data_IF_453724616731
#
_entry.id   IF_453724616731
#
_cell.length_a   1.000
_cell.length_b   1.000
_cell.length_c   1.000
_cell.angle_alpha   90.00
_cell.angle_beta   90.00
_cell.angle_gamma   90.00
#
_symmetry.space_group_name_H-M   'P 1'
#
loop_
_entity.id
_entity.type
_entity.pdbx_description
1 polymer ?
#
# COMPACT_ATOMS: atom_id res chain seq x y z
N UNK A 1 7.73 -41.43 9.58
CA UNK A 1 9.23 -40.76 9.59
C UNK A 1 9.05 -40.30 8.09
N UNK A 2 9.06 -40.54 6.90
CA UNK A 2 8.95 -39.95 5.89
C UNK A 2 7.87 -39.05 5.23
N UNK A 3 6.20 -39.10 6.10
CA UNK A 3 5.15 -37.52 5.88
C UNK A 3 6.00 -36.18 6.13
N UNK A 4 6.56 -36.39 7.25
CA UNK A 4 7.33 -35.03 8.27
C UNK A 4 8.61 -34.33 6.92
N UNK A 5 9.34 -35.39 6.54
CA UNK A 5 10.17 -35.07 5.67
C UNK A 5 9.68 -34.17 4.15
N UNK A 6 9.09 -34.88 4.05
CA UNK A 6 7.72 -34.50 2.69
C UNK A 6 7.24 -33.00 2.75
N UNK A 7 6.68 -32.72 4.12
CA UNK A 7 5.88 -31.78 4.64
C UNK A 7 6.48 -31.05 4.88
N UNK A 8 8.00 -30.76 5.64
CA UNK A 8 9.43 -29.79 5.69
C UNK A 8 9.79 -29.25 4.00
N UNK A 9 9.67 -29.92 3.11
CA UNK A 9 10.27 -29.31 1.51
C UNK A 9 8.97 -28.92 1.12
N UNK A 10 7.78 -29.09 1.43
CA UNK A 10 6.87 -28.81 1.09
C UNK A 10 6.62 -27.15 1.56
N UNK A 11 6.76 -27.06 2.61
CA UNK A 11 6.62 -25.86 3.61
C UNK A 11 7.54 -24.51 3.09
N UNK A 12 8.99 -25.64 3.00
CA UNK A 12 10.31 -24.75 2.67
C UNK A 12 9.89 -23.86 1.19
N UNK A 13 9.66 -24.55 0.28
CA UNK A 13 9.33 -24.51 -0.98
C UNK A 13 8.14 -23.84 -1.47
N UNK A 14 6.76 -23.71 -0.37
CA UNK A 14 6.06 -22.63 -0.68
C UNK A 14 6.49 -21.26 0.31
N UNK A 15 7.49 -21.05 1.45
CA UNK A 15 7.96 -19.57 1.53
C UNK A 15 9.19 -19.37 0.86
N UNK A 16 9.61 -20.06 0.15
CA UNK A 16 10.72 -19.84 -1.01
C UNK A 16 10.16 -18.92 -2.43
N UNK A 17 8.80 -19.02 -2.39
CA UNK A 17 7.63 -19.41 -3.40
C UNK A 17 7.19 -17.89 -3.33
N UNK A 18 6.96 -17.51 -2.10
CA UNK A 18 6.04 -16.32 -1.56
C UNK A 18 7.05 -15.38 -1.55
N UNK A 19 8.34 -15.77 -1.06
CA UNK A 19 9.59 -14.71 -0.67
C UNK A 19 9.55 -13.80 -2.13
N UNK A 20 10.05 -14.43 -3.38
CA UNK A 20 9.90 -13.89 -4.75
C UNK A 20 8.62 -13.22 -4.92
N UNK A 21 7.79 -13.45 -4.66
CA UNK A 21 6.66 -12.65 -5.26
C UNK A 21 6.27 -11.44 -4.61
N UNK A 22 7.18 -11.90 -2.82
CA UNK A 22 6.95 -10.63 -2.00
C UNK A 22 7.99 -9.59 -2.17
N UNK A 23 9.27 -9.67 -2.81
CA UNK A 23 9.86 -9.20 -3.03
C UNK A 23 9.85 -7.95 -4.67
N UNK A 24 9.38 -8.78 -5.66
CA UNK A 24 8.95 -8.36 -6.53
C UNK A 24 7.84 -7.33 -6.63
N UNK A 25 6.61 -7.64 -5.77
CA UNK A 25 5.45 -6.69 -5.10
C UNK A 25 5.91 -5.38 -4.47
N UNK A 26 7.46 -5.95 -3.86
CA UNK A 26 7.97 -4.49 -3.07
C UNK A 26 8.97 -3.70 -4.02
N UNK A 27 9.11 -4.34 -4.98
CA UNK A 27 9.91 -3.50 -6.37
C UNK A 27 8.72 -3.02 -7.21
N UNK A 28 8.12 -2.97 -7.20
CA UNK A 28 6.65 -2.69 -7.72
C UNK A 28 6.32 -1.57 -7.13
N UNK A 29 5.88 -1.36 -6.05
CA UNK A 29 6.14 -0.45 -5.01
C UNK A 29 6.89 0.70 -5.27
N UNK A 30 8.14 0.06 -4.70
CA UNK A 30 9.38 1.36 -5.08
C UNK A 30 9.67 2.27 -6.21
N UNK A 31 9.11 1.24 -7.53
CA UNK A 31 9.07 1.84 -9.11
C UNK A 31 8.03 2.76 -8.84
N UNK A 32 6.28 2.71 -8.27
CA UNK A 32 5.19 3.34 -7.91
C UNK A 32 5.20 4.31 -7.51
N UNK A 33 6.80 4.50 -6.44
CA UNK A 33 6.46 5.54 -5.76
C UNK A 33 7.42 7.00 -6.54
N UNK A 34 8.65 6.07 -6.80
CA UNK A 34 9.53 6.99 -7.66
C UNK A 34 8.66 7.65 -8.87
N UNK A 35 7.89 6.79 -9.23
CA UNK A 35 7.01 7.74 -10.80
C UNK A 35 6.01 8.68 -10.27
N UNK A 36 5.49 8.17 -9.09
CA UNK A 36 4.48 9.42 -8.40
C UNK A 36 5.06 10.57 -8.01
N UNK A 37 6.42 10.29 -7.31
CA UNK A 37 7.12 11.65 -6.85
C UNK A 37 7.87 12.41 -7.72
N UNK A 38 8.66 11.77 -8.69
CA UNK A 38 8.69 12.39 -10.19
C UNK A 38 7.55 13.16 -10.93
N UNK A 39 6.50 12.54 -10.97
CA UNK A 39 5.25 13.62 -11.64
C UNK A 39 4.97 14.59 -10.97
N UNK A 40 4.56 14.42 -9.74
CA UNK A 40 4.60 15.88 -8.70
C UNK A 40 5.61 16.84 -8.67
N UNK A 41 7.08 16.31 -8.96
CA UNK A 41 8.20 17.29 -9.34
C UNK A 41 7.86 18.07 -10.50
N UNK A 42 7.69 17.33 -12.06
CA UNK A 42 7.10 17.84 -12.68
C UNK A 42 6.18 18.98 -12.86
N UNK A 43 4.95 18.44 -12.59
CA UNK A 43 3.73 19.50 -11.58
C UNK A 43 4.37 21.34 -10.79
N UNK A 44 5.16 20.62 -10.53
CA UNK A 44 5.87 21.99 -9.75
C UNK A 44 5.31 21.61 -8.47
N UNK A 45 4.86 20.74 -7.90
CA UNK A 45 3.71 20.72 -6.48
C UNK A 45 5.03 21.50 -5.13
N UNK A 46 3.48 21.99 -4.44
CA UNK A 46 3.98 21.98 -2.89
C UNK A 46 4.58 21.32 -2.31
N UNK A 47 6.04 21.16 -1.63
CA UNK A 47 6.53 20.40 -0.95
C UNK A 47 5.79 20.47 0.64
N UNK A 48 5.28 21.32 0.82
CA UNK A 48 4.58 21.56 2.53
C UNK A 48 3.19 20.36 2.06
N UNK A 49 2.07 20.96 0.91
CA UNK A 49 1.72 19.90 0.53
C UNK A 49 1.95 18.39 0.43
N UNK A 50 2.72 18.16 -0.35
CA UNK A 50 3.25 16.66 -0.56
C UNK A 50 3.25 16.06 1.06
N UNK A 51 4.25 16.44 1.67
CA UNK A 51 4.68 16.20 3.29
C UNK A 51 3.57 16.15 4.21
N UNK A 52 2.40 16.89 4.10
CA UNK A 52 1.51 16.79 4.89
C UNK A 52 -0.31 15.69 4.33
N UNK A 53 -0.25 15.57 3.23
CA UNK A 53 -1.15 14.75 2.74
C UNK A 53 -0.89 13.54 2.58
N UNK A 54 1.05 13.45 2.51
CA UNK A 54 1.32 12.00 3.00
C UNK A 54 0.97 11.19 3.89
N UNK A 55 0.86 11.99 5.24
CA UNK A 55 0.75 11.35 5.86
C UNK A 55 -0.70 10.92 6.62
N UNK A 56 -1.40 11.60 5.75
CA UNK A 56 -3.09 11.93 6.20
C UNK A 56 -3.46 10.78 5.88
N UNK A 57 -3.44 9.27 4.88
CA UNK A 57 -3.88 8.20 4.64
C UNK A 57 -3.77 7.46 5.98
N UNK A 58 -2.79 7.49 6.48
CA UNK A 58 -2.19 6.62 8.14
C UNK A 58 -3.46 6.85 9.18
N UNK A 59 -4.09 7.98 9.13
CA UNK A 59 -4.90 8.45 10.13
C UNK A 59 -6.48 7.14 10.47
N UNK A 60 -6.88 7.08 8.89
CA UNK A 60 -7.34 5.41 8.24
C UNK A 60 -7.51 4.56 9.77
N UNK A 61 -5.96 4.47 10.64
CA UNK A 61 -5.82 3.26 11.23
C UNK A 61 -5.92 3.72 12.80
N UNK A 62 -6.70 4.83 12.71
CA UNK A 62 -7.72 5.10 13.83
C UNK A 62 -9.14 3.70 14.27
N UNK A 63 -9.36 3.73 13.04
CA UNK A 63 -10.66 2.91 12.70
C UNK A 63 -10.42 1.41 14.05
N UNK A 64 -8.85 0.97 14.50
CA UNK A 64 -8.76 0.05 15.38
C UNK A 64 -9.34 0.39 16.26
N UNK A 65 -9.59 1.43 16.71
CA UNK A 65 -10.19 1.55 18.10
C UNK A 65 -11.52 1.86 18.44
N UNK A 66 -12.32 1.23 17.25
CA UNK A 66 -13.33 0.75 17.46
C UNK A 66 -13.33 -0.93 17.09
N UNK A 67 -13.27 -1.42 16.64
CA UNK A 67 -13.01 -2.80 16.09
C UNK A 67 -11.85 -3.06 15.18
N UNK A 68 -11.57 -4.47 14.70
CA UNK A 68 -10.32 -5.03 14.02
C UNK A 68 -11.26 -4.99 12.82
N UNK A 69 -12.28 -5.24 12.25
CA UNK A 69 -12.63 -5.49 11.16
C UNK A 69 -12.92 -3.65 10.73
N UNK A 70 -13.83 -3.25 11.24
CA UNK A 70 -13.86 -2.06 10.84
C UNK A 70 -12.74 -1.82 10.59
N UNK A 71 -11.27 -1.30 11.63
CA UNK A 71 -10.54 -1.05 10.77
C UNK A 71 -9.31 -1.18 10.07
N UNK A 72 -9.76 -2.73 9.70
CA UNK A 72 -9.42 -2.73 8.78
C UNK A 72 -10.43 -2.47 7.15
N UNK A 73 -11.56 -1.96 7.04
CA UNK A 73 -11.86 -1.86 6.21
C UNK A 73 -11.79 -0.20 5.82
N UNK A 74 -11.80 0.72 6.80
CA UNK A 74 -11.29 1.98 6.81
C UNK A 74 -10.03 1.84 6.45
N UNK A 75 -8.91 1.25 6.82
CA UNK A 75 -7.08 1.10 6.16
C UNK A 75 -7.90 1.00 5.07
N UNK A 76 -8.14 -0.05 4.38
CA UNK A 76 -8.49 -0.86 3.13
C UNK A 76 -8.56 0.14 1.98
N UNK A 77 -9.78 0.99 2.25
CA UNK A 77 -10.37 2.21 1.36
C UNK A 77 -9.39 2.99 1.60
N UNK A 78 -8.32 3.56 2.65
CA UNK A 78 -7.47 5.00 2.00
C UNK A 78 -6.18 4.53 1.19
N UNK A 79 -5.68 3.02 1.87
CA UNK A 79 -4.59 2.36 0.73
C UNK A 79 -5.20 1.31 -0.40
N UNK A 80 -5.97 1.50 -1.25
CA UNK A 80 -6.29 1.13 -2.44
C UNK A 80 -6.20 2.33 -3.47
N UNK A 81 -5.67 1.83 -4.77
CA UNK A 81 -5.41 2.42 -6.00
C UNK A 81 -6.67 3.01 -6.62
N UNK A 82 -7.88 2.42 -5.91
CA UNK A 82 -8.81 2.87 -6.75
C UNK A 82 -9.04 4.43 -6.26
N UNK A 83 -9.38 4.83 -5.42
CA UNK A 83 -9.58 6.35 -4.83
C UNK A 83 -8.79 7.39 -5.53
N UNK A 84 -7.15 7.00 -5.93
CA UNK A 84 -6.07 8.28 -5.71
C UNK A 84 -5.97 7.75 -7.29
N UNK A 85 -6.55 7.13 -7.91
CA UNK A 85 -6.92 6.66 -9.39
C UNK A 85 -8.11 7.65 -10.32
N UNK A 86 -8.90 7.12 -9.36
CA UNK A 86 -10.29 8.16 -10.14
C UNK A 86 -9.98 9.24 -10.03
N UNK A 87 -9.30 9.92 -8.50
CA UNK A 87 -8.84 11.55 -8.62
C UNK A 87 -8.28 12.07 -9.38
N UNK A 88 -6.86 11.11 -10.22
CA UNK A 88 -6.11 11.47 -11.26
C UNK A 88 -7.05 11.52 -12.21
N UNK A 89 -7.86 10.39 -12.54
CA UNK A 89 -8.62 10.91 -13.67
C UNK A 89 -9.48 12.07 -13.86
N UNK A 90 -9.94 12.41 -12.66
CA UNK A 90 -11.00 13.62 -12.47
C UNK A 90 -9.72 14.70 -12.79
N UNK A 91 -9.08 15.03 -12.27
CA UNK A 91 -7.84 16.16 -12.47
C UNK A 91 -7.61 16.14 -13.67
N UNK A 92 -7.12 14.50 -14.14
CA UNK A 92 -6.97 14.91 -15.98
C UNK A 92 -8.11 15.27 -17.08
N UNK A 93 -9.30 14.86 -16.58
CA UNK A 93 -10.33 15.31 -17.50
C UNK A 93 -11.18 16.54 -17.05
N UNK A 94 -10.86 17.13 -15.73
CA UNK A 94 -11.39 18.62 -15.40
C UNK A 94 -10.05 19.67 -15.48
N UNK A 95 -8.98 19.00 -16.03
CA UNK A 95 -8.03 20.16 -16.00
C UNK A 95 -7.91 20.77 -14.63
N UNK A 96 -7.85 20.26 -13.32
CA UNK A 96 -7.76 21.20 -12.58
C UNK A 96 -6.70 20.28 -11.80
N UNK A 97 -4.92 21.33 -11.54
CA UNK A 97 -3.82 20.68 -11.29
C UNK A 97 -3.91 20.35 -9.83
N UNK A 98 -4.42 20.38 -9.02
CA UNK A 98 -4.57 20.12 -7.60
C UNK A 98 -5.13 18.79 -6.94
N UNK A 99 -6.30 18.27 -8.38
CA UNK A 99 -6.85 17.29 -7.97
C UNK A 99 -5.79 16.02 -8.44
N UNK A 100 -4.86 16.20 -9.67
CA UNK A 100 -4.10 15.54 -9.97
C UNK A 100 -2.66 15.22 -8.42
N UNK A 101 -2.62 16.54 -8.42
CA UNK A 101 -1.19 16.48 -7.39
C UNK A 101 -1.57 15.62 -6.34
N UNK A 102 -2.96 16.04 -5.64
CA UNK A 102 -3.48 15.14 -4.63
C UNK A 102 -3.34 13.69 -4.66
N UNK A 103 -3.92 13.32 -6.10
CA UNK A 103 -3.90 12.11 -6.21
C UNK A 103 -2.35 11.00 -6.56
N UNK A 104 -1.30 12.06 -7.08
CA UNK A 104 0.14 11.53 -7.12
C UNK A 104 0.49 11.29 -5.35
N UNK A 105 0.26 12.13 -4.62
CA UNK A 105 1.03 12.40 -3.02
C UNK A 105 -0.07 10.70 -2.38
N UNK A 106 -1.09 10.64 -2.73
CA UNK A 106 -1.80 9.68 -2.12
C UNK A 106 -1.21 8.17 -2.80
N UNK A 107 -0.91 8.19 -4.16
CA UNK A 107 -0.20 7.00 -5.12
C UNK A 107 1.02 6.83 -3.92
N UNK A 108 2.13 7.95 -4.22
CA UNK A 108 3.16 8.13 -3.63
C UNK A 108 3.38 7.36 -2.17
N UNK A 109 1.95 7.60 -1.17
CA UNK A 109 1.95 7.19 0.27
C UNK A 109 2.01 5.55 -0.15
N UNK A 110 0.64 5.22 -0.47
CA UNK A 110 0.05 3.52 -0.85
C UNK A 110 1.34 2.86 -1.22
N UNK A 111 2.41 3.69 -2.50
CA UNK A 111 2.86 2.50 -3.28
C UNK A 111 4.58 2.55 -1.81
N UNK A 112 5.00 3.42 -1.47
CA UNK A 112 6.00 3.74 -0.55
C UNK A 112 5.56 2.46 0.65
N UNK A 113 4.49 2.24 0.85
CA UNK A 113 4.02 1.40 2.12
C UNK A 113 4.01 0.11 1.27
N UNK A 114 3.99 -0.26 0.58
CA UNK A 114 4.22 -1.54 -0.63
C UNK A 114 5.65 -1.83 -0.79
N UNK A 115 6.15 -0.81 -0.39
CA UNK A 115 7.58 -0.43 -0.85
C UNK A 115 8.42 -1.02 0.55
N UNK A 116 7.84 -0.84 1.55
CA UNK A 116 8.23 -0.88 2.98
C UNK A 116 7.65 -2.31 2.96
N UNK A 117 6.91 -2.74 2.59
CA UNK A 117 6.20 -4.16 2.98
C UNK A 117 4.72 -4.30 3.73
N UNK A 118 4.40 -3.06 4.04
CA UNK A 118 3.13 -2.74 4.09
C UNK A 118 1.89 -3.42 3.38
N UNK A 119 0.54 -3.46 3.53
CA UNK A 119 -0.58 -3.46 2.29
C UNK A 119 -1.59 -3.96 3.00
N UNK A 120 -2.73 -4.36 1.86
CA UNK A 120 -4.30 -4.17 2.97
C UNK A 120 -4.11 -5.55 3.22
N UNK A 121 -4.97 -4.99 5.25
CA UNK A 121 -4.70 -5.47 6.16
C UNK A 121 -5.80 -7.24 6.03
N UNK A 122 -5.82 -7.98 6.56
CA UNK A 122 -6.89 -8.82 6.39
C UNK A 122 -7.82 -8.70 7.83
N UNK A 123 -9.05 -9.51 7.68
CA UNK A 123 -9.71 -9.19 9.24
C UNK A 123 -8.89 -9.97 10.08
N UNK A 124 -9.30 -9.40 11.03
CA UNK A 124 -8.80 -10.18 12.69
C UNK A 124 -7.55 -9.47 13.26
N UNK A 125 -6.80 -8.82 12.49
CA UNK A 125 -5.41 -8.83 13.14
C UNK A 125 -4.79 -7.59 12.26
N UNK A 126 -4.20 -6.19 13.10
CA UNK A 126 -3.34 -4.85 12.60
C UNK A 126 -2.43 -5.50 11.91
N UNK A 127 -1.68 -6.36 12.11
CA UNK A 127 -0.50 -6.79 11.68
C UNK A 127 -0.28 -7.83 10.64
N UNK A 128 -2.16 -8.56 10.22
CA UNK A 128 -1.86 -9.38 8.93
C UNK A 128 -2.27 -8.44 7.74
N UNK A 129 -0.86 -8.79 7.09
CA UNK A 129 -1.31 -8.42 5.86
C UNK A 129 -1.02 -9.18 4.26
N UNK A 130 -1.84 -8.86 3.27
CA UNK A 130 -1.29 -9.76 1.85
C UNK A 130 -0.22 -9.35 1.48
N UNK A 131 0.63 -8.79 1.71
CA UNK A 131 2.57 -8.66 1.79
C UNK A 131 3.33 -9.41 2.80
N UNK A 132 2.57 -9.24 4.10
CA UNK A 132 2.75 -10.31 5.02
C UNK A 132 2.01 -10.68 5.91
N UNK A 133 2.33 -12.05 6.41
CA UNK A 133 1.71 -12.52 7.89
C UNK A 133 2.84 -12.33 8.95
N UNK A 134 2.65 -11.88 9.45
CA UNK A 134 3.00 -12.17 11.04
C UNK A 134 2.23 -13.10 11.79
N UNK A 135 2.64 -14.40 12.11
CA UNK A 135 2.00 -15.21 13.01
C UNK A 135 1.62 -14.72 14.34
N UNK A 136 0.82 -14.48 15.05
CA UNK A 136 -0.07 -13.96 16.01
C UNK A 136 0.89 -14.77 17.39
#
# INVERSE_FOLDING_TARGET
MIDTALDTRALATSASRSRGTTLLLRAEGAAAFIGAVSGYVVLNGDWHLFALLLLLPDLSMLGYRIDAEFGAALYNSAHTYLVPGALALAGWLTGVPLLFAVALIWVAHIALDRALGFGLKRPGSFSDTHLSTKAA
#
